data_IF_688373795406
#
_entry.id   IF_688373795406
#
_cell.length_a   1.000
_cell.length_b   1.000
_cell.length_c   1.000
_cell.angle_alpha   90.00
_cell.angle_beta   90.00
_cell.angle_gamma   90.00
#
_symmetry.space_group_name_H-M   'P 1'
#
loop_
_entity.id
_entity.type
_entity.pdbx_description
1 polymer ?
#
# COMPACT_ATOMS: atom_id res chain seq x y z
N UNK A 1 19.83 18.34 1.12
CA UNK A 1 18.93 17.82 1.25
C UNK A 1 18.04 18.68 1.60
N UNK A 2 16.65 19.04 0.57
CA UNK A 2 15.58 20.25 0.64
C UNK A 2 15.02 19.99 2.55
N UNK A 3 14.88 21.24 3.17
CA UNK A 3 14.50 20.95 4.53
C UNK A 3 12.91 20.41 4.80
N UNK A 4 12.18 20.50 3.11
CA UNK A 4 10.70 19.99 3.12
C UNK A 4 10.69 18.85 2.57
N UNK A 5 11.59 17.75 2.42
CA UNK A 5 11.17 16.44 2.12
C UNK A 5 10.89 15.51 3.42
N UNK A 6 9.64 14.92 3.22
CA UNK A 6 9.56 14.20 3.93
C UNK A 6 9.65 13.02 4.03
N UNK A 7 10.71 12.35 5.41
CA UNK A 7 11.84 11.53 5.65
C UNK A 7 11.58 10.45 4.65
N UNK A 8 12.00 9.12 4.02
CA UNK A 8 12.15 7.83 3.52
C UNK A 8 11.28 8.52 1.90
N UNK A 9 10.90 8.82 1.63
CA UNK A 9 10.29 9.55 -0.13
C UNK A 9 10.77 7.75 -0.91
N UNK A 10 12.08 7.51 -1.00
CA UNK A 10 11.98 6.81 -1.36
C UNK A 10 10.99 5.21 -1.76
N UNK A 11 10.93 5.25 -0.19
CA UNK A 11 10.01 3.95 0.66
C UNK A 11 8.33 4.31 -0.25
N UNK A 12 8.39 5.50 0.31
CA UNK A 12 6.70 6.14 -0.69
C UNK A 12 6.51 6.14 -1.59
N UNK A 13 7.77 6.07 -2.42
CA UNK A 13 7.19 6.08 -4.04
C UNK A 13 7.56 4.82 -4.43
N UNK A 14 8.24 3.72 -3.98
CA UNK A 14 8.18 2.26 -3.66
C UNK A 14 6.63 1.46 -3.53
N UNK A 15 6.18 2.32 -2.89
CA UNK A 15 4.89 1.57 -1.80
C UNK A 15 3.64 2.01 -3.23
N UNK A 16 3.81 3.24 -3.40
CA UNK A 16 2.84 3.94 -4.44
C UNK A 16 3.34 2.92 -5.62
N UNK A 17 4.08 2.45 -6.22
CA UNK A 17 4.78 1.70 -7.71
C UNK A 17 3.98 0.39 -7.63
N UNK A 18 4.01 -0.03 -6.52
CA UNK A 18 3.77 -1.54 -6.27
C UNK A 18 1.94 -1.55 -6.30
N UNK A 19 0.98 -0.20 -5.12
CA UNK A 19 -0.11 -0.02 -4.72
C UNK A 19 -0.58 0.40 -7.08
N UNK A 20 0.15 0.84 -7.71
CA UNK A 20 -0.55 0.73 -8.78
C UNK A 20 -0.40 -0.50 -9.54
N UNK A 21 0.41 -1.26 -9.33
CA UNK A 21 0.65 -2.41 -10.24
C UNK A 21 -0.77 -3.21 -9.95
N UNK A 22 -0.87 -3.14 -8.60
CA UNK A 22 -2.10 -4.31 -7.83
C UNK A 22 -3.48 -3.18 -8.56
N UNK A 23 -3.58 -2.09 -8.85
CA UNK A 23 -4.90 -2.07 -9.44
C UNK A 23 -5.18 -2.36 -10.85
N UNK A 24 -3.45 -2.38 -11.63
CA UNK A 24 -3.42 -2.69 -12.94
C UNK A 24 -3.91 -3.96 -12.85
N UNK A 25 -3.33 -4.61 -12.15
CA UNK A 25 -3.58 -6.31 -11.78
C UNK A 25 -5.39 -6.52 -11.34
N UNK A 26 -5.92 -5.63 -10.75
CA UNK A 26 -7.17 -5.73 -10.09
C UNK A 26 -8.69 -4.90 -11.42
N UNK A 27 -7.65 -4.31 -12.35
CA UNK A 27 -8.54 -3.75 -13.86
C UNK A 27 -8.69 -4.35 -14.57
N UNK A 28 -7.50 -5.32 -14.98
CA UNK A 28 -7.35 -5.99 -15.75
C UNK A 28 -7.54 -7.42 -16.04
N UNK A 29 -6.67 -7.73 -14.91
CA UNK A 29 -7.02 -9.32 -14.57
C UNK A 29 -6.82 -9.99 -13.41
N UNK A 30 -8.15 -8.81 -13.07
CA UNK A 30 -9.15 -9.71 -11.79
C UNK A 30 -9.21 -11.15 -11.04
N UNK A 31 -8.89 -12.18 -12.24
CA UNK A 31 -9.35 -13.60 -12.24
C UNK A 31 -8.35 -14.44 -11.67
N UNK A 32 -7.01 -13.88 -11.63
CA UNK A 32 -5.70 -14.35 -11.25
C UNK A 32 -5.80 -13.94 -9.90
N UNK A 33 -5.88 -13.02 -9.23
CA UNK A 33 -6.11 -12.77 -7.75
C UNK A 33 -5.09 -12.02 -6.97
N UNK A 34 -3.93 -12.45 -8.06
CA UNK A 34 -2.66 -11.28 -7.57
C UNK A 34 -2.52 -10.14 -7.76
N UNK A 35 -3.50 -9.26 -7.75
CA UNK A 35 -3.81 -8.30 -6.77
C UNK A 35 -4.51 -7.67 -5.31
N UNK A 36 -4.71 -8.78 -5.27
CA UNK A 36 -4.80 -8.89 -3.58
C UNK A 36 -3.40 -9.20 -2.83
N UNK A 37 -2.36 -10.07 -2.80
CA UNK A 37 -1.10 -9.85 -2.72
C UNK A 37 -0.60 -8.83 -2.94
N UNK A 38 -0.66 -8.25 -4.05
CA UNK A 38 0.41 -6.93 -4.67
C UNK A 38 -0.24 -5.50 -3.64
N UNK A 39 -1.69 -5.58 -3.56
CA UNK A 39 -2.63 -4.59 -2.38
C UNK A 39 -1.94 -5.29 -0.66
N UNK A 40 -1.85 -5.87 -0.44
CA UNK A 40 -1.24 -6.22 1.07
C UNK A 40 -0.11 -5.95 1.14
N UNK A 41 0.89 -5.99 0.28
CA UNK A 41 2.31 -5.27 0.23
C UNK A 41 2.33 -4.30 0.14
N UNK A 42 1.84 -3.39 -0.87
CA UNK A 42 1.63 -1.68 -0.95
C UNK A 42 1.15 -1.25 0.59
N UNK A 43 0.07 -1.70 0.66
CA UNK A 43 -1.02 -0.99 2.05
C UNK A 43 0.27 -1.56 3.09
N UNK A 44 0.75 -2.42 3.61
CA UNK A 44 1.52 -2.83 4.28
C UNK A 44 3.12 -1.97 4.57
N UNK A 45 3.25 -1.48 3.37
CA UNK A 45 4.42 -0.32 2.94
C UNK A 45 3.99 0.56 3.73
N UNK A 46 2.83 1.30 2.87
CA UNK A 46 2.22 2.21 3.43
C UNK A 46 1.97 2.79 4.89
N UNK A 47 1.37 1.60 5.61
CA UNK A 47 1.48 1.70 6.78
C UNK A 47 2.71 2.33 7.68
N UNK A 48 3.88 1.15 7.01
CA UNK A 48 5.72 1.83 8.03
C UNK A 48 5.76 3.46 7.44
N UNK A 49 5.37 3.80 6.18
CA UNK A 49 5.28 5.10 5.41
C UNK A 49 4.82 5.96 7.00
N UNK A 50 3.33 5.50 6.96
CA UNK A 50 2.50 6.68 7.81
C UNK A 50 3.21 6.40 9.39
N UNK A 51 3.49 6.07 9.86
CA UNK A 51 4.21 5.69 11.10
C UNK A 51 5.63 6.57 10.89
N UNK A 52 6.52 6.97 9.68
CA UNK A 52 7.75 7.56 9.20
C UNK A 52 7.23 8.90 9.62
N UNK A 53 6.04 9.38 9.00
CA UNK A 53 5.89 10.69 8.54
C UNK A 53 4.93 11.13 9.49
N UNK A 54 4.06 10.24 10.77
CA UNK A 54 3.82 10.32 11.83
C UNK A 54 2.07 10.73 11.48
N UNK A 55 1.80 10.20 10.86
CA UNK A 55 0.22 10.44 9.77
C UNK A 55 -0.31 9.86 10.06
N UNK A 56 -1.53 9.61 11.04
CA UNK A 56 -2.40 8.75 11.25
C UNK A 56 -3.45 7.69 10.63
N UNK A 57 -3.83 9.11 9.57
CA UNK A 57 -4.72 8.63 8.88
C UNK A 57 -4.03 7.59 7.44
N UNK A 58 -2.95 7.89 7.41
CA UNK A 58 -1.98 6.95 6.29
C UNK A 58 -2.25 5.82 6.65
N UNK A 59 -2.16 5.40 7.98
CA UNK A 59 -1.66 3.77 9.10
C UNK A 59 -3.55 3.42 8.92
N UNK A 60 -3.88 4.10 9.54
CA UNK A 60 -5.79 3.39 9.65
C UNK A 60 -5.78 3.04 8.16
N UNK A 61 -6.43 4.00 7.13
CA UNK A 61 -6.84 3.58 5.74
C UNK A 61 -5.74 2.54 5.33
N UNK A 62 -4.67 2.40 5.65
CA UNK A 62 -3.79 1.03 4.67
C UNK A 62 -3.54 -0.09 5.50
N UNK A 63 -4.01 0.18 6.90
CA UNK A 63 -4.06 -1.14 7.68
C UNK A 63 -5.27 -1.90 7.60
N UNK A 64 -6.36 -1.08 7.41
CA UNK A 64 -7.70 -1.48 7.13
C UNK A 64 -7.79 -2.13 5.92
N UNK A 65 -7.06 -1.66 4.56
CA UNK A 65 -6.81 -1.98 3.35
C UNK A 65 -6.66 -3.13 3.33
N UNK A 66 -5.19 -3.30 4.38
CA UNK A 66 -4.78 -4.53 4.37
C UNK A 66 -5.41 -5.96 4.94
N UNK A 67 -6.00 -5.74 5.98
CA UNK A 67 -6.84 -6.34 6.81
C UNK A 67 -8.41 -6.88 5.35
N UNK A 68 -8.64 -5.83 5.05
CA UNK A 68 -9.18 -6.23 3.59
C UNK A 68 -9.11 -7.36 2.85
N UNK A 69 -7.87 -7.20 2.52
CA UNK A 69 -7.21 -7.98 1.11
C UNK A 69 -6.91 -9.34 1.35
N UNK A 70 -6.51 -9.47 3.25
CA UNK A 70 -6.20 -10.66 3.57
C UNK A 70 -7.54 -11.14 3.34
N UNK A 71 -8.39 -10.91 4.52
CA UNK A 71 -10.15 -11.68 4.51
C UNK A 71 -10.96 -11.59 2.82
N UNK A 72 -10.28 -11.11 2.07
CA UNK A 72 -11.00 -11.15 0.74
C UNK A 72 -10.09 -12.13 0.21
N UNK A 73 -8.80 -12.95 0.57
CA UNK A 73 -8.37 -14.01 0.01
C UNK A 73 -8.79 -15.41 0.99
N UNK A 74 -9.40 -15.60 2.24
CA UNK A 74 -9.53 -16.03 2.83
C UNK A 74 -11.01 -16.31 2.88
N UNK A 75 -12.14 -15.96 2.73
CA UNK A 75 -13.14 -15.58 2.55
C UNK A 75 -13.83 -15.48 0.73
#
# INVERSE_FOLDING_TARGET
>A
MNQNEKPYQFLAWAATAILILAAILASFVPALEYHHWAFIIANSLWVIVGFLWKETTLVVLNAGLTIIYILGLIL
#
